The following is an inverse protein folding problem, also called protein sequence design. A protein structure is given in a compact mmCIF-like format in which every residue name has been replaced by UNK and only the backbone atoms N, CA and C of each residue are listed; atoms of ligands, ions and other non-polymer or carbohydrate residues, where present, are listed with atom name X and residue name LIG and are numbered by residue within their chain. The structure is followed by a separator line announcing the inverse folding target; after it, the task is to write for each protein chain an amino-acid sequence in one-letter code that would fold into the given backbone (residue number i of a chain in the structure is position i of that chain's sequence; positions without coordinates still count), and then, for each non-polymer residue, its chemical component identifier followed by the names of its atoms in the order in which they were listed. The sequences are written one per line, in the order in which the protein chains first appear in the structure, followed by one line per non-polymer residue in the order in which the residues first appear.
data_IF_816685141383
#
_entry.id   IF_816685141383
#
_cell.length_a   1.000
_cell.length_b   1.000
_cell.length_c   1.000
_cell.angle_alpha   90.00
_cell.angle_beta   90.00
_cell.angle_gamma   90.00
#
_symmetry.space_group_name_H-M   'P 1'
#
loop_
_entity.id
_entity.type
_entity.pdbx_description
1 polymer ?
#
# COMPACT_ATOMS: atom_id res chain seq x y z
N UNK A 1 2.57 -16.76 -10.16
CA UNK A 1 1.13 -16.81 -9.63
C UNK A 1 0.25 -17.62 -9.48
N UNK A 2 -0.23 -18.77 -8.76
CA UNK A 2 -1.46 -19.59 -8.94
C UNK A 2 -2.32 -19.33 -10.63
N UNK A 3 -2.72 -20.50 -11.21
CA UNK A 3 -3.39 -20.87 -12.52
C UNK A 3 -4.77 -19.86 -12.19
N UNK A 4 -5.01 -20.13 -10.97
CA UNK A 4 -6.87 -19.85 -10.69
C UNK A 4 -6.38 -17.79 -10.07
N UNK A 5 -5.52 -17.44 -9.57
CA UNK A 5 -5.29 -15.86 -8.75
C UNK A 5 -4.86 -14.99 -10.39
N UNK A 6 -6.14 -14.40 -10.24
CA UNK A 6 -5.96 -13.00 -11.89
C UNK A 6 -5.56 -11.51 -10.32
N UNK A 7 -4.53 -11.08 -11.47
CA UNK A 7 -3.99 -9.82 -11.03
C UNK A 7 -4.42 -8.67 -11.84
N UNK A 8 -5.01 -7.88 -11.74
CA UNK A 8 -5.12 -6.73 -12.78
C UNK A 8 -4.36 -5.07 -11.96
N UNK A 9 -4.29 -4.55 -12.66
CA UNK A 9 -3.66 -3.16 -11.96
C UNK A 9 -3.69 -1.90 -13.46
N UNK A 10 -4.38 -1.06 -12.17
CA UNK A 10 -4.35 0.18 -13.38
C UNK A 10 -3.67 1.86 -12.66
N UNK A 11 -2.94 2.61 -13.37
CA UNK A 11 -2.56 3.07 -12.98
C UNK A 11 -3.75 4.51 -12.89
N UNK A 12 -3.34 5.93 -11.71
CA UNK A 12 -4.55 7.01 -11.70
C UNK A 12 -3.85 7.65 -12.97
N UNK A 13 -5.33 8.46 -13.23
CA UNK A 13 -4.67 9.57 -13.71
C UNK A 13 -3.79 10.98 -13.27
N UNK A 14 -3.40 12.01 -13.69
CA UNK A 14 -2.10 12.43 -13.52
C UNK A 14 -2.34 13.11 -12.27
N UNK A 15 -4.13 14.07 -12.38
CA UNK A 15 -4.67 14.68 -11.17
C UNK A 15 -4.94 14.45 -10.00
N UNK A 16 -5.24 12.84 -9.89
CA UNK A 16 -4.74 11.93 -8.18
C UNK A 16 -3.76 11.71 -8.20
N UNK A 17 -3.04 11.53 -9.02
CA UNK A 17 -1.42 10.70 -8.78
C UNK A 17 -0.95 11.53 -7.78
N UNK A 18 -0.84 12.23 -7.19
CA UNK A 18 -0.29 12.51 -5.50
C UNK A 18 -0.73 12.05 -4.66
N UNK A 19 -2.27 11.30 -4.33
CA UNK A 19 -2.92 10.57 -3.62
C UNK A 19 -3.06 9.32 -3.92
N UNK A 20 -3.56 8.46 -5.01
CA UNK A 20 -3.37 7.39 -5.21
C UNK A 20 -2.28 6.87 -6.37
N UNK A 21 -1.72 5.62 -5.69
CA UNK A 21 -0.70 5.09 -5.95
C UNK A 21 -1.02 3.64 -6.97
N UNK A 22 -2.29 3.54 -6.99
CA UNK A 22 -3.14 2.48 -7.94
C UNK A 22 -4.25 2.03 -8.08
N UNK A 23 -4.66 1.50 -9.10
CA UNK A 23 -5.91 0.51 -8.89
C UNK A 23 -5.55 -0.55 -9.39
N UNK A 24 -6.07 -1.70 -8.06
CA UNK A 24 -5.84 -2.56 -8.59
C UNK A 24 -7.13 -3.95 -8.05
N UNK A 25 -7.05 -5.26 -8.65
CA UNK A 25 -7.86 -6.37 -8.42
C UNK A 25 -7.22 -7.20 -8.31
N UNK A 26 -7.63 -8.19 -7.61
CA UNK A 26 -7.82 -9.86 -7.25
C UNK A 26 -8.70 -10.35 -7.35
N UNK A 27 -8.77 -11.89 -8.17
CA UNK A 27 -9.93 -12.64 -8.35
C UNK A 27 -9.50 -14.10 -8.25
N UNK A 28 -9.62 -14.78 -7.09
CA UNK A 28 -9.42 -16.29 -6.76
C UNK A 28 -10.96 -16.90 -7.47
N UNK A 29 -10.73 -17.90 -8.52
CA UNK A 29 -11.07 -18.27 -9.59
C UNK A 29 -11.79 -20.19 -9.06
N UNK A 30 -10.68 -20.27 -7.95
CA UNK A 30 -10.71 -21.89 -7.33
C UNK A 30 -11.72 -21.92 -6.36
N UNK A 31 -11.93 -23.10 -6.17
CA UNK A 31 -13.13 -23.65 -5.26
C UNK A 31 -12.18 -23.53 -3.45
N UNK A 32 -10.78 -23.25 -3.58
CA UNK A 32 -9.75 -23.54 -2.52
C UNK A 32 -9.40 -21.58 -2.30
N UNK A 33 -9.32 -21.74 -0.73
CA UNK A 33 -8.99 -20.51 -0.25
C UNK A 33 -7.38 -20.67 0.06
N UNK A 34 -6.93 -19.47 -0.74
CA UNK A 34 -5.70 -18.99 -0.49
C UNK A 34 -4.74 -18.50 0.50
N UNK A 35 -3.86 -19.26 1.32
CA UNK A 35 -3.18 -18.70 2.34
C UNK A 35 -2.10 -17.37 1.80
N UNK A 36 -2.35 -16.46 2.47
CA UNK A 36 -1.61 -15.44 1.65
C UNK A 36 -0.47 -14.60 2.98
N UNK A 37 0.75 -13.54 2.58
CA UNK A 37 1.08 -12.87 3.57
C UNK A 37 1.37 -11.40 3.05
N UNK A 38 0.79 -10.75 3.76
CA UNK A 38 0.82 -9.62 3.54
C UNK A 38 1.87 -8.64 3.44
N UNK A 39 2.75 -7.93 3.13
CA UNK A 39 3.82 -7.03 3.47
C UNK A 39 3.69 -5.34 3.14
N UNK A 40 4.22 -5.42 4.15
CA UNK A 40 3.92 -3.42 4.35
C UNK A 40 4.55 -2.58 2.76
N UNK A 41 4.03 -2.04 2.09
CA UNK A 41 4.01 -1.04 1.11
C UNK A 41 3.87 0.12 1.29
N UNK A 42 3.96 0.69 2.32
CA UNK A 42 3.56 2.28 2.90
C UNK A 42 2.36 3.34 1.91
N UNK A 43 1.68 2.16 1.75
CA UNK A 43 0.13 2.28 1.06
C UNK A 43 -1.19 1.98 2.26
N UNK A 44 -2.24 2.87 1.69
CA UNK A 44 -3.37 2.23 2.61
C UNK A 44 -4.88 2.34 1.55
N UNK A 45 -5.11 1.04 1.70
CA UNK A 45 -6.01 0.33 0.72
C UNK A 45 -7.73 0.53 1.18
N UNK A 46 -8.43 1.15 0.46
CA UNK A 46 -9.92 1.00 0.14
C UNK A 46 -9.91 -0.52 -0.77
N UNK A 47 -10.72 -1.63 -0.02
CA UNK A 47 -11.18 -2.62 -0.84
C UNK A 47 -13.01 -2.55 -1.10
N UNK A 48 -12.93 -2.80 -1.69
CA UNK A 48 -14.50 -3.69 -2.05
C UNK A 48 -14.04 -5.39 -2.35
N UNK A 49 -15.04 -5.95 -1.28
CA UNK A 49 -14.63 -7.55 -1.68
C UNK A 49 -15.83 -8.22 -1.39
N UNK A 50 -15.93 -9.20 -2.28
CA UNK A 50 -17.20 -10.43 -1.81
C UNK A 50 -16.71 -11.58 -2.60
N UNK A 51 -16.98 -12.54 -2.04
CA UNK A 51 -17.02 -14.35 -2.25
C UNK A 51 -18.23 -15.26 -2.26
N UNK A 52 -18.38 -16.37 -2.17
CA UNK A 52 -19.18 -16.75 -2.14
C UNK A 52 -19.78 -17.36 -1.13
N UNK A 53 -19.13 -17.49 -0.22
CA UNK A 53 -19.02 -17.28 1.77
C UNK A 53 -19.00 -15.91 1.95
N UNK A 54 -19.18 -15.59 1.56
CA UNK A 54 -18.84 -13.88 2.48
C UNK A 54 -19.45 -13.01 1.66
N UNK A 55 -20.53 -12.17 2.59
CA UNK A 55 -21.12 -10.88 1.73
C UNK A 55 -20.02 -10.03 1.34
N UNK A 56 -20.62 -8.86 0.34
CA UNK A 56 -20.49 -7.74 0.07
C UNK A 56 -19.65 -6.97 1.09
N UNK A 57 -18.81 -6.46 1.36
CA UNK A 57 -18.47 -5.34 2.23
C UNK A 57 -16.86 -4.56 1.96
N UNK A 58 -17.17 -3.11 2.49
CA UNK A 58 -16.02 -2.27 1.88
C UNK A 58 -15.39 -2.28 3.52
N UNK A 59 -14.04 -2.26 3.34
CA UNK A 59 -12.66 -1.84 4.31
C UNK A 59 -11.90 -0.82 3.76
N UNK A 60 -11.55 -0.03 4.94
CA UNK A 60 -10.02 0.68 5.25
C UNK A 60 -9.31 -0.17 5.37
N UNK A 61 -8.60 -0.97 5.02
CA UNK A 61 -7.12 -1.02 5.49
C UNK A 61 -6.26 -0.06 5.71
N UNK A 62 -5.80 -0.25 6.96
CA UNK A 62 -4.63 0.66 7.60
C UNK A 62 -2.96 0.61 7.41
N UNK A 63 -1.94 1.56 7.43
CA UNK A 63 -1.06 1.32 7.14
C UNK A 63 -0.69 0.23 7.76
N UNK A 64 0.55 -0.81 7.32
CA UNK A 64 0.94 -1.70 7.83
C UNK A 64 2.61 -1.15 7.63
N UNK A 65 2.75 -1.74 9.69
CA UNK A 65 4.42 -1.66 9.26
C UNK A 65 5.17 -2.92 9.91
N UNK A 66 4.55 -4.21 9.30
CA UNK A 66 5.06 -5.43 9.80
C UNK A 66 4.24 -6.24 8.85
N UNK A 67 4.40 -7.63 8.26
CA UNK A 67 3.65 -8.78 7.74
C UNK A 67 2.75 -8.90 8.35
N UNK A 68 1.88 -9.21 7.36
CA UNK A 68 0.34 -9.88 8.11
C UNK A 68 0.25 -11.21 8.12
N UNK A 69 0.67 -12.01 8.81
CA UNK A 69 1.02 -13.21 9.27
C UNK A 69 -0.22 -14.15 8.56
N UNK A 70 -1.46 -14.20 8.59
CA UNK A 70 -2.49 -14.58 7.51
C UNK A 70 -3.68 -13.99 6.98
N UNK A 71 -3.24 -13.25 5.81
CA UNK A 71 -4.12 -13.11 4.89
C UNK A 71 -4.59 -14.13 3.97
N UNK A 72 -5.89 -14.24 3.98
CA UNK A 72 -6.71 -15.18 2.73
C UNK A 72 -7.45 -14.58 1.68
N UNK A 73 -7.07 -15.24 0.81
CA UNK A 73 -8.03 -14.92 -0.60
C UNK A 73 -8.96 -16.01 -0.50
N UNK A 74 -10.06 -16.04 0.26
CA UNK A 74 -11.34 -16.57 -0.20
C UNK A 74 -11.39 -17.66 -1.61
N UNK A 75 -11.80 -18.76 -1.58
CA UNK A 75 -12.24 -19.02 -2.65
C UNK A 75 -13.46 -18.40 -2.89
N UNK A 76 -13.60 -18.41 -4.63
CA UNK A 76 -14.63 -17.58 -5.38
C UNK A 76 -14.40 -16.30 -5.28
N UNK A 77 -13.67 -15.53 -5.12
CA UNK A 77 -13.76 -14.04 -4.57
C UNK A 77 -13.04 -13.23 -5.10
N UNK A 78 -13.72 -12.16 -5.18
CA UNK A 78 -13.29 -10.87 -6.05
C UNK A 78 -12.91 -9.70 -5.18
N UNK A 79 -12.11 -8.77 -5.22
CA UNK A 79 -11.29 -7.83 -4.68
C UNK A 79 -11.14 -7.00 -5.40
N UNK A 80 -11.80 -5.39 -5.56
CA UNK A 80 -11.17 -4.04 -6.21
C UNK A 80 -10.54 -3.18 -4.96
N UNK A 81 -9.49 -2.62 -5.34
CA UNK A 81 -9.05 -1.77 -4.40
C UNK A 81 -8.19 -0.36 -4.99
N UNK A 82 -8.58 0.19 -4.30
CA UNK A 82 -8.30 1.50 -4.24
C UNK A 82 -6.96 1.51 -3.80
N UNK A 83 -5.27 1.68 -4.09
CA UNK A 83 -4.50 1.86 -2.87
C UNK A 83 -3.78 3.64 -2.97
N UNK A 84 -3.83 3.83 -1.76
CA UNK A 84 -3.61 5.43 -1.37
C UNK A 84 -2.35 5.45 -1.03
N UNK A 85 -1.83 7.21 -1.43
CA UNK A 85 -0.62 7.17 -0.69
C UNK A 85 -0.76 8.06 0.53
N UNK A 86 0.15 8.44 1.22
CA UNK A 86 -0.36 9.31 2.28
C UNK A 86 -0.84 10.24 2.25
N UNK A 87 -0.09 11.07 1.44
CA UNK A 87 -1.34 12.48 1.25
C UNK A 87 -2.74 12.10 1.60
N UNK A 88 -3.57 11.53 1.22
CA UNK A 88 -4.77 11.52 0.55
C UNK A 88 -5.80 11.23 1.94
N UNK A 89 -5.11 10.90 3.16
CA UNK A 89 -5.45 10.61 4.27
C UNK A 89 -5.57 12.10 4.98
N UNK A 90 -5.21 13.02 4.75
CA UNK A 90 -5.83 14.09 4.82
C UNK A 90 -6.65 14.78 4.05
N UNK A 91 -6.49 14.84 3.14
CA UNK A 91 -7.12 15.59 1.70
C UNK A 91 -8.18 14.79 0.98
N UNK A 92 -8.53 13.18 1.36
CA UNK A 92 -9.32 12.75 0.32
C UNK A 92 -10.18 12.28 1.38
N UNK A 93 -9.71 11.00 2.55
CA UNK A 93 -10.26 10.56 3.27
C UNK A 93 -10.58 11.31 4.47
N UNK A 94 -10.00 12.33 4.95
CA UNK A 94 -10.30 13.63 5.93
C UNK A 94 -10.10 13.10 7.25
N UNK A 95 -9.72 12.15 7.91
CA UNK A 95 -10.04 11.21 8.81
C UNK A 95 -8.14 10.94 8.86
N UNK A 96 -7.70 10.97 10.52
CA UNK A 96 -6.79 9.96 11.13
C UNK A 96 -6.81 8.35 11.00
N UNK A 97 -5.59 7.69 10.22
CA UNK A 97 -5.46 6.49 10.08
C UNK A 97 -4.48 5.93 11.55
N UNK A 98 -4.22 6.74 12.34
CA UNK A 98 -3.38 6.26 13.55
C UNK A 98 -3.70 4.85 14.43
N UNK A 99 -5.18 5.33 14.49
CA UNK A 99 -5.74 3.94 15.29
C UNK A 99 -6.28 2.87 14.31
N UNK A 100 -5.47 2.49 12.96
CA UNK A 100 -5.71 1.48 12.60
C UNK A 100 -4.73 0.71 11.88
N UNK A 101 -3.48 1.38 12.27
CA UNK A 101 -2.19 1.06 12.08
C UNK A 101 -1.81 -0.90 12.52
N UNK A 102 -1.39 -1.61 11.38
CA UNK A 102 -1.60 -2.67 11.45
C UNK A 102 -2.97 -2.94 11.38
N UNK A 103 -3.92 -2.40 11.07
CA UNK A 103 -5.37 -3.41 11.03
C UNK A 103 -6.15 -2.74 10.14
N UNK A 104 -7.92 -2.88 9.96
CA UNK A 104 -8.63 -2.32 8.93
C UNK A 104 -9.31 -2.42 9.99
N UNK A 105 -10.56 -1.56 9.03
CA UNK A 105 -11.88 -1.12 9.74
C UNK A 105 -13.01 -1.00 8.46
N UNK A 106 -13.89 -2.15 8.89
CA UNK A 106 -15.11 -1.62 8.12
C UNK A 106 -15.86 -0.47 7.63
N UNK A 107 -16.22 -0.06 6.83
CA UNK A 107 -17.39 1.25 6.21
C UNK A 107 -18.22 0.75 6.20
N UNK A 108 -19.40 1.44 6.18
CA UNK A 108 -20.81 1.72 5.60
C UNK A 108 -20.87 0.62 4.21
N UNK A 109 -21.67 0.21 3.83
CA UNK A 109 -21.82 -0.63 2.79
C UNK A 109 -22.02 -0.02 1.43
N UNK A 110 -22.60 1.18 1.58
CA UNK A 110 -22.58 2.40 0.46
C UNK A 110 -21.62 3.64 1.36
N UNK A 111 -20.51 3.25 1.26
CA UNK A 111 -19.21 4.46 1.30
C UNK A 111 -18.61 4.60 -0.03
N UNK A 112 -18.94 5.95 0.26
CA UNK A 112 -18.39 6.88 -1.59
C UNK A 112 -19.48 6.34 -2.70
N UNK A 113 -20.62 6.01 -1.98
CA UNK A 113 -21.87 5.47 -2.99
C UNK A 113 -21.33 4.14 -3.75
N UNK A 114 -20.47 3.10 -3.14
CA UNK A 114 -19.81 2.10 -3.74
C UNK A 114 -20.99 1.30 -3.39
N UNK A 115 -21.08 -0.05 -4.22
CA UNK A 115 -22.06 -1.45 -4.14
C UNK A 115 -21.56 -2.55 -4.45
N UNK A 116 -22.16 -3.61 -4.19
CA UNK A 116 -22.26 -4.90 -4.57
C UNK A 116 -21.74 -4.91 -6.53
N UNK A 117 -22.65 -3.70 -7.47
CA UNK A 117 -22.72 -4.10 -8.81
C UNK A 117 -21.11 -3.11 -8.77
N UNK A 118 -20.69 -2.24 -8.21
CA UNK A 118 -18.95 -2.27 -8.51
C UNK A 118 -18.09 -2.89 -8.90
N UNK A 119 -18.28 -4.39 -8.46
CA UNK A 119 -17.63 -5.40 -8.51
C UNK A 119 -17.54 -6.01 -9.73
N UNK A 120 -18.74 -5.64 -10.68
CA UNK A 120 -18.86 -6.28 -12.08
C UNK A 120 -17.65 -5.38 -13.40
N UNK A 121 -17.61 -4.63 -13.14
CA UNK A 121 -16.72 -4.30 -14.28
C UNK A 121 -15.44 -2.88 -12.78
N UNK A 122 -13.96 -3.92 -13.27
CA UNK A 122 -13.12 -3.27 -13.36
C UNK A 122 -12.76 -1.74 -13.38
N UNK A 123 -12.87 -1.63 -14.98
CA UNK A 123 -12.90 0.10 -15.27
C UNK A 123 -13.44 1.09 -15.01
N UNK A 124 -14.95 0.26 -15.13
CA UNK A 124 -16.00 1.27 -14.13
C UNK A 124 -16.04 1.70 -12.83
N UNK A 125 -15.30 0.61 -12.40
CA UNK A 125 -15.16 1.32 -10.85
C UNK A 125 -13.55 2.10 -10.90
N UNK A 126 -12.52 2.08 -11.76
CA UNK A 126 -11.15 2.83 -11.43
C UNK A 126 -12.25 3.96 -12.19
N UNK A 127 -12.90 4.06 -12.70
CA UNK A 127 -13.48 5.58 -13.39
C UNK A 127 -14.14 6.54 -12.32
N UNK A 128 -15.48 5.51 -11.79
CA UNK A 128 -16.11 5.89 -10.35
C UNK A 128 -14.99 6.42 -9.24
N UNK A 129 -14.04 5.87 -8.95
CA UNK A 129 -13.96 5.92 -7.52
C UNK A 129 -12.93 7.43 -8.23
N UNK A 130 -11.85 7.61 -8.87
CA UNK A 130 -11.16 8.68 -10.12
C UNK A 130 -12.38 9.85 -9.89
N UNK A 131 -13.35 9.87 -10.08
CA UNK A 131 -14.32 10.65 -10.01
C UNK A 131 -14.77 11.38 -8.88
N UNK A 132 -14.65 10.30 -7.62
CA UNK A 132 -15.28 10.93 -6.46
C UNK A 132 -14.20 10.80 -5.98
N UNK A 133 -12.66 10.98 -5.85
CA UNK A 133 -11.62 11.08 -5.23
C UNK A 133 -11.28 12.96 -6.04
N UNK A 134 -11.48 12.89 -6.96
CA UNK A 134 -11.45 14.47 -7.63
C UNK A 134 -12.41 15.51 -7.02
N UNK A 135 -13.75 14.98 -6.81
CA UNK A 135 -14.65 15.42 -5.86
C UNK A 135 -14.56 15.87 -4.76
N UNK A 136 -13.60 15.35 -3.74
CA UNK A 136 -13.13 15.38 -2.49
C UNK A 136 -11.95 16.14 -2.36
N UNK A 137 -11.47 16.63 -3.19
CA UNK A 137 -10.34 17.06 -3.41
C UNK A 137 -10.65 19.01 -3.53
N UNK A 138 -11.25 18.88 -2.65
CA UNK A 138 -11.51 20.66 -2.36
C UNK A 138 -10.06 21.67 -2.12
N UNK A 139 -8.99 21.07 -1.62
CA UNK A 139 -7.86 21.73 -1.72
C UNK A 139 -6.72 21.48 -2.23
N UNK A 140 -5.41 22.69 -2.57
CA UNK A 140 -4.42 22.51 -3.18
C UNK A 140 -3.89 21.72 -1.98
N UNK A 141 -2.75 20.46 -2.63
CA UNK A 141 -1.40 20.06 -1.23
C UNK A 141 -1.10 21.45 -0.86
N UNK A 142 -0.70 21.49 0.46
CA UNK A 142 0.27 22.41 1.08
C UNK A 142 1.76 22.11 0.62
N UNK A 143 2.43 23.09 0.06
CA UNK A 143 3.52 23.05 -0.55
C UNK A 143 4.93 22.21 0.08
N UNK A 144 4.57 22.84 1.65
CA UNK A 144 5.69 21.79 2.16
C UNK A 144 5.38 20.63 2.86
N UNK A 145 4.05 19.98 2.34
CA UNK A 145 3.53 18.59 2.13
C UNK A 145 3.90 17.70 1.68
N UNK A 146 3.84 18.51 -0.26
CA UNK A 146 4.02 18.48 -1.14
C UNK A 146 5.71 18.13 -1.40
N UNK A 147 6.45 18.79 -1.19
CA UNK A 147 7.44 18.59 -1.13
C UNK A 147 8.25 17.90 -0.47
N UNK A 148 7.79 17.22 1.17
CA UNK A 148 8.01 16.58 1.99
C UNK A 148 7.77 14.92 1.29
N UNK A 149 6.19 14.73 0.72
CA UNK A 149 5.75 13.72 0.45
C UNK A 149 6.89 13.31 -1.18
N UNK A 150 6.52 14.38 -1.90
CA UNK A 150 7.74 13.85 -3.15
C UNK A 150 8.98 13.58 -2.53
N UNK A 151 10.05 14.23 -2.31
CA UNK A 151 10.94 13.54 -1.54
C UNK A 151 11.17 12.18 -1.06
N UNK A 152 10.21 11.88 -0.08
CA UNK A 152 10.09 10.75 0.60
C UNK A 152 10.02 9.68 -0.37
N UNK A 153 8.30 9.87 -1.60
CA UNK A 153 8.73 8.79 -2.38
C UNK A 153 9.49 8.68 -3.53
N UNK A 154 10.36 9.66 -4.53
CA UNK A 154 11.09 9.60 -4.96
C UNK A 154 12.86 9.44 -4.70
N UNK A 155 12.66 9.47 -3.54
CA UNK A 155 13.78 9.09 -2.88
C UNK A 155 13.81 7.49 -2.44
N UNK A 156 12.82 6.69 -2.46
CA UNK A 156 12.46 5.62 -1.99
C UNK A 156 12.74 6.01 -0.44
N UNK A 157 12.87 6.48 0.29
CA UNK A 157 12.66 7.01 2.08
C UNK A 157 14.65 7.06 1.72
N UNK A 158 15.19 6.70 1.67
CA UNK A 158 16.79 6.99 1.53
C UNK A 158 17.51 8.52 2.22
N UNK A 159 16.33 9.39 1.95
CA UNK A 159 16.70 10.90 2.71
C UNK A 159 16.84 10.78 3.79
N UNK A 160 17.78 11.36 4.67
CA UNK A 160 17.18 11.43 6.35
C UNK A 160 16.03 12.34 6.31
N UNK A 161 15.57 11.87 7.66
CA UNK A 161 14.90 13.11 8.11
C UNK A 161 14.74 14.68 8.41
N UNK A 162 16.21 14.29 8.57
CA UNK A 162 17.17 16.34 8.63
C UNK A 162 17.31 16.78 7.52
N UNK A 163 17.41 16.16 6.22
CA UNK A 163 17.48 16.31 5.28
C UNK A 163 15.94 16.93 4.32
N UNK A 164 15.01 16.18 4.36
CA UNK A 164 13.66 16.26 4.18
C UNK A 164 13.09 17.54 5.20
N UNK A 165 13.34 17.50 6.54
CA UNK A 165 13.12 18.93 7.14
C UNK A 165 13.88 19.53 6.45
N UNK A 166 15.11 20.05 6.00
CA UNK A 166 15.36 21.01 5.57
C UNK A 166 15.03 21.80 4.22
N UNK A 167 14.90 20.48 3.04
CA UNK A 167 14.73 20.66 1.85
C UNK A 167 13.04 21.11 1.94
N UNK A 168 11.82 20.69 3.18
CA UNK A 168 10.73 21.16 2.68
C UNK A 168 10.37 22.23 3.62
N UNK A 169 11.13 22.45 4.50
CA UNK A 169 11.38 24.09 5.21
C UNK A 169 10.37 23.61 6.23
N UNK A 170 10.06 22.44 6.77
CA UNK A 170 9.23 22.01 7.94
C UNK A 170 10.01 21.39 8.71
N UNK A 171 9.72 21.69 9.63
CA UNK A 171 10.77 21.30 11.03
C UNK A 171 10.47 19.80 11.44
N UNK A 172 11.71 18.85 11.63
CA UNK A 172 11.64 17.78 11.74
C UNK A 172 10.58 17.60 13.08
N UNK A 173 10.49 17.98 14.30
CA UNK A 173 9.33 17.88 15.14
C UNK A 173 7.88 18.27 14.79
N UNK A 174 7.62 19.24 13.96
CA UNK A 174 6.34 19.46 13.52
C UNK A 174 6.24 18.24 12.14
N UNK A 175 7.31 17.32 11.65
CA UNK A 175 7.03 16.57 10.68
C UNK A 175 6.83 15.88 11.45
N UNK A 176 7.06 14.76 12.67
CA UNK A 176 6.80 13.73 13.39
C UNK A 176 5.82 13.81 14.00
N UNK A 177 5.27 15.21 14.54
CA UNK A 177 3.85 15.05 15.14
C UNK A 177 2.92 15.04 14.10
N UNK A 178 2.88 15.84 12.95
CA UNK A 178 2.40 15.39 11.99
C UNK A 178 1.85 14.11 11.64
N UNK A 179 3.05 13.27 11.20
CA UNK A 179 2.83 11.82 10.71
C UNK A 179 2.09 10.78 12.31
N UNK A 180 2.79 11.04 13.13
CA UNK A 180 2.04 10.49 14.54
C UNK A 180 0.52 10.76 14.15
N UNK A 181 0.09 11.79 14.29
CA UNK A 181 -0.69 12.76 14.35
C UNK A 181 -2.25 11.96 13.42
N UNK A 182 -1.62 11.73 12.08
CA UNK A 182 -2.44 11.51 11.20
C UNK A 182 -2.34 9.68 10.48
N UNK A 183 -0.84 9.67 10.61
CA UNK A 183 -0.81 7.81 10.58
C UNK A 183 -0.15 7.10 11.39
N UNK A 184 -0.01 7.51 12.84
CA UNK A 184 0.38 6.52 13.74
C UNK A 184 2.11 6.42 13.88
N UNK A 185 2.93 6.32 12.85
CA UNK A 185 4.34 6.00 12.75
C UNK A 185 4.87 7.27 12.79
N UNK A 186 6.17 7.43 12.44
CA UNK A 186 7.17 8.46 12.43
C UNK A 186 7.40 8.15 11.21
N UNK A 187 7.96 9.58 10.40
CA UNK A 187 8.63 9.70 8.71
C UNK A 187 9.85 8.93 9.08
N UNK A 188 11.04 8.69 9.98
CA UNK A 188 11.89 7.48 9.35
C UNK A 188 11.24 6.49 9.79
N UNK A 189 10.29 5.44 10.22
CA UNK A 189 9.74 4.71 9.77
C UNK A 189 8.91 4.16 8.68
N UNK A 190 8.42 5.61 8.19
CA UNK A 190 7.33 5.19 6.69
C UNK A 190 8.78 4.76 5.88
N UNK A 191 9.53 5.70 6.20
CA UNK A 191 11.19 5.82 4.67
C UNK A 191 11.48 4.31 4.96
N UNK A 192 11.57 3.59 6.47
CA UNK A 192 11.99 2.48 6.94
C UNK A 192 10.96 1.30 5.63
N UNK A 193 9.65 1.73 5.67
CA UNK A 193 9.07 0.54 4.22
C UNK A 193 8.95 1.32 3.18
N UNK A 194 8.98 2.28 2.38
CA UNK A 194 9.63 3.20 1.08
C UNK A 194 10.79 2.30 0.77
N UNK A 195 11.93 2.00 1.17
CA UNK A 195 13.28 1.08 0.86
C UNK A 195 12.95 -0.15 1.31
N UNK A 196 12.13 -0.88 2.10
CA UNK A 196 11.71 -2.34 2.08
C UNK A 196 11.09 -2.97 0.67
N UNK A 197 9.76 -1.53 0.33
CA UNK A 197 9.20 -2.22 -1.01
C UNK A 197 9.86 -2.00 -2.26
N UNK A 198 11.26 -1.08 -2.09
CA UNK A 198 11.70 -0.81 -3.21
C UNK A 198 12.95 -1.85 -3.08
N UNK A 199 13.04 -2.58 -2.33
CA UNK A 199 13.61 -3.45 -2.33
C UNK A 199 13.26 -4.88 -2.76
N UNK A 200 11.78 -4.84 -2.70
CA UNK A 200 11.42 -6.17 -3.17
C UNK A 200 11.46 -6.30 -4.82
N UNK A 201 11.28 -5.47 -5.94
CA UNK A 201 11.86 -5.61 -7.01
C UNK A 201 13.05 -5.97 -7.29
N UNK A 202 13.77 -5.58 -6.32
CA UNK A 202 15.78 -6.19 -6.80
C UNK A 202 15.59 -7.49 -6.08
N UNK A 203 14.89 -8.23 -5.05
CA UNK A 203 14.83 -9.42 -4.65
C UNK A 203 13.66 -10.45 -5.98
N UNK A 204 13.03 -9.62 -6.39
CA UNK A 204 12.21 -10.25 -7.12
C UNK A 204 12.79 -11.15 -8.44
N UNK A 205 14.29 -9.98 -9.09
CA UNK A 205 15.04 -10.42 -9.50
C UNK A 205 15.65 -11.13 -9.12
N UNK A 206 15.85 -11.54 -7.97
CA UNK A 206 17.13 -12.77 -7.75
C UNK A 206 18.45 -11.55 -7.31
N UNK A 207 17.70 -10.51 -6.68
CA UNK A 207 19.09 -9.63 -6.54
C UNK A 207 18.91 -9.24 -5.14
N UNK A 208 20.03 -10.22 -4.51
CA UNK A 208 20.11 -10.41 -2.84
C UNK A 208 20.74 -9.57 -2.45
N UNK A 209 20.95 -8.38 -2.70
CA UNK A 209 22.22 -7.17 -1.95
C UNK A 209 21.84 -5.99 -2.17
N UNK A 210 22.21 -5.13 -1.13
CA UNK A 210 21.44 -4.22 -0.82
C UNK A 210 21.62 -3.08 -2.20
N UNK A 211 20.65 -2.73 -3.06
CA UNK A 211 20.67 -1.46 -3.91
C UNK A 211 20.22 -0.49 -3.66
N UNK A 212 19.23 -0.49 -2.97
CA UNK A 212 18.54 0.56 -1.92
C UNK A 212 19.71 1.12 -0.64
N UNK A 213 19.55 2.32 -0.50
CA UNK A 213 20.40 3.30 1.09
C UNK A 213 20.12 2.19 2.35
N UNK A 214 21.35 0.92 2.33
CA UNK A 214 21.63 -0.09 3.18
C UNK A 214 23.49 0.32 3.28
N UNK A 215 23.52 0.59 4.82
CA UNK A 215 25.09 1.00 5.08
C UNK A 215 25.96 -0.47 4.85
N UNK A 216 25.23 -1.53 4.59
CA UNK A 216 26.09 -3.11 4.53
C UNK A 216 25.12 -3.91 4.41
N UNK A 217 25.42 -5.09 3.75
CA UNK A 217 24.94 -6.52 3.84
C UNK A 217 23.81 -6.94 5.28
N UNK A 218 24.57 -6.95 6.17
CA UNK A 218 24.08 -7.29 7.38
C UNK A 218 23.02 -6.51 7.59
N UNK A 219 23.08 -4.74 7.28
CA UNK A 219 22.00 -3.90 7.71
C UNK A 219 20.62 -4.19 6.79
N UNK A 220 21.15 -4.24 5.56
CA UNK A 220 19.79 -5.23 4.65
C UNK A 220 19.22 -6.21 5.18
N UNK A 221 19.62 -7.24 5.77
CA UNK A 221 19.12 -8.72 6.03
C UNK A 221 17.65 -7.94 7.12
N UNK A 222 19.17 -7.02 8.12
CA UNK A 222 18.00 -7.20 9.23
C UNK A 222 17.09 -6.38 8.99
N UNK A 223 16.76 -5.30 8.14
CA UNK A 223 15.70 -4.42 7.89
C UNK A 223 14.84 -4.97 7.28
N UNK A 224 14.74 -5.95 6.36
CA UNK A 224 13.87 -7.20 5.25
C UNK A 224 13.09 -7.82 6.21
N UNK A 225 14.06 -8.28 7.19
CA UNK A 225 13.84 -9.53 8.02
C UNK A 225 12.82 -9.04 9.37
N UNK A 226 13.13 -7.52 9.62
CA UNK A 226 12.32 -6.95 10.45
C UNK A 226 10.79 -6.66 9.78
N UNK A 227 10.87 -6.60 8.97
CA UNK A 227 9.55 -5.69 8.21
C UNK A 227 8.87 -7.41 7.50
N UNK A 228 9.03 -7.80 7.03
CA UNK A 228 8.76 -9.27 6.22
C UNK A 228 8.43 -10.54 7.13
N UNK A 229 9.49 -10.74 8.28
CA UNK A 229 9.63 -11.45 9.20
C UNK A 229 10.40 -12.55 7.89
N UNK A 230 10.58 -12.65 6.75
CA UNK A 230 11.73 -13.18 6.33
C UNK A 230 12.82 -13.01 5.82
N UNK A 231 13.92 -13.48 5.57
CA UNK A 231 15.26 -13.51 4.75
C UNK A 231 14.74 -13.21 3.45
N UNK A 232 15.46 -12.11 2.92
CA UNK A 232 15.57 -12.05 1.22
C UNK A 232 15.34 -12.96 0.14
N UNK A 233 16.09 -14.39 0.74
CA UNK A 233 16.34 -15.45 0.04
C UNK A 233 15.14 -16.31 0.29
N UNK A 234 14.07 -16.21 1.26
CA UNK A 234 12.77 -16.62 1.56
C UNK A 234 12.17 -15.76 0.53
N UNK A 235 12.30 -14.55 0.30
CA UNK A 235 11.21 -13.77 -0.10
C UNK A 235 11.60 -13.74 -1.56
N UNK A 236 12.47 -14.16 -2.21
CA UNK A 236 12.55 -14.31 -3.72
C UNK A 236 12.21 -16.19 -3.77
N UNK A 237 12.67 -17.15 -3.59
CA UNK A 237 11.98 -18.25 -3.49
C UNK A 237 10.26 -17.92 -3.56
N UNK A 238 9.76 -17.31 -2.47
CA UNK A 238 7.80 -17.00 -2.66
C UNK A 238 7.34 -18.45 -2.71
N UNK A 239 7.79 -19.36 -2.08
CA UNK A 239 6.92 -20.60 -2.18
C UNK A 239 5.62 -20.75 -1.70
N UNK A 240 4.98 -21.22 -3.37
CA UNK A 240 3.32 -21.32 -2.86
C UNK A 240 3.16 -19.78 -3.48
N UNK A 241 3.49 -19.01 -4.13
CA UNK A 241 3.16 -17.67 -3.92
C UNK A 241 2.65 -16.40 -2.87
N UNK A 242 2.92 -17.26 -1.79
CA UNK A 242 2.34 -17.06 -0.29
C UNK A 242 2.58 -15.13 -0.65
N UNK A 243 3.57 -14.47 -0.89
CA UNK A 243 3.78 -13.21 -0.89
C UNK A 243 3.03 -12.22 -2.29
N UNK A 244 2.00 -12.42 -1.92
CA UNK A 244 1.06 -11.76 -3.49
C UNK A 244 1.74 -10.77 -3.89
N UNK A 245 2.60 -9.74 -3.29
CA UNK A 245 2.84 -8.32 -3.29
C UNK A 245 4.45 -8.88 -4.43
N UNK A 246 4.99 -10.23 -4.20
CA UNK A 246 5.87 -10.04 -4.77
C UNK A 246 5.66 -11.03 -6.18
N UNK A 247 4.73 -12.10 -6.10
CA UNK A 247 4.27 -12.62 -7.31
C UNK A 247 3.43 -11.63 -8.42
N UNK A 248 2.98 -10.35 -8.17
CA UNK A 248 2.16 -9.71 -8.84
C UNK A 248 3.26 -9.03 -9.11
N UNK A 249 4.81 -8.64 -8.57
CA UNK A 249 6.24 -7.75 -9.46
C UNK A 249 6.54 -8.72 -10.13
N UNK A 250 6.72 -10.25 -10.01
CA UNK A 250 7.50 -10.92 -11.11
C UNK A 250 7.17 -11.04 -12.00
N UNK A 251 5.58 -10.78 -12.28
CA UNK A 251 4.56 -11.54 -13.41
C UNK A 251 4.74 -10.03 -14.32
N UNK A 252 5.31 -8.93 -14.14
CA UNK A 252 5.61 -7.93 -15.16
C UNK A 252 7.17 -8.03 -15.55
#
# INVERSE_FOLDING_TARGET
MHDNLEYISSQPKQNISDFVDSFWCIRNTSNETLETIGLPDGRIDLSLFQSSEEPFRITLLGLGTKQYEKGRIPANSLTFVISFKLPAVEYVLQESIAGIVNSAKNLELDFWDFNKRDLEDFELFCKKASLKIESLLLKELETRKQKLFKLAYQTNGSMTVREMSEKSGWSSRQINRYFNSYFGISLKEFCSILRFRASLEHIAKGKLFPEENFSDQTHFIKEIKKISGSLPKELFQNKNDRFILLSALSSK
#
